data_IF_660213683402
#
_entry.id   IF_660213683402
#
_cell.length_a   1.000
_cell.length_b   1.000
_cell.length_c   1.000
_cell.angle_alpha   90.00
_cell.angle_beta   90.00
_cell.angle_gamma   90.00
#
_symmetry.space_group_name_H-M   'P 1'
#
loop_
_entity.id
_entity.type
_entity.pdbx_description
1 polymer ?
#
# COMPACT_ATOMS: atom_id res chain seq x y z
N UNK A 1 38.67 24.95 32.79
CA UNK A 1 38.73 24.01 32.02
C UNK A 1 37.11 23.43 32.18
N UNK A 2 36.50 23.44 31.48
CA UNK A 2 35.28 22.27 31.35
C UNK A 2 34.59 22.14 30.04
N UNK A 3 33.71 21.28 29.89
CA UNK A 3 33.03 20.36 28.67
C UNK A 3 33.97 19.32 28.10
N UNK A 4 33.75 18.11 28.82
CA UNK A 4 33.72 16.95 27.53
C UNK A 4 33.00 15.40 28.35
N UNK A 5 31.81 15.48 28.98
CA UNK A 5 30.61 14.19 29.32
C UNK A 5 29.64 14.49 28.57
N UNK A 6 29.17 14.22 27.34
CA UNK A 6 27.72 14.35 27.29
C UNK A 6 27.64 13.26 25.77
N UNK A 7 28.26 12.55 25.41
CA UNK A 7 28.81 11.16 25.05
C UNK A 7 28.39 10.30 24.69
N UNK A 8 27.48 9.29 25.40
CA UNK A 8 27.29 8.42 25.28
C UNK A 8 25.75 7.65 25.84
N UNK A 9 24.82 8.15 25.32
CA UNK A 9 23.32 8.01 25.67
C UNK A 9 22.37 8.11 24.32
N UNK A 10 22.93 8.38 23.42
CA UNK A 10 21.87 8.29 22.41
C UNK A 10 22.81 7.39 21.30
N UNK A 11 22.43 5.61 21.45
CA UNK A 11 22.33 4.72 20.32
C UNK A 11 22.11 4.07 20.22
N UNK A 12 20.31 4.27 21.03
CA UNK A 12 19.84 2.36 20.94
C UNK A 12 18.17 3.19 20.69
N UNK A 13 18.16 3.58 19.63
CA UNK A 13 17.03 4.19 18.94
C UNK A 13 16.53 4.28 17.50
N UNK A 14 17.42 3.60 16.67
CA UNK A 14 17.84 3.95 15.44
C UNK A 14 17.56 2.36 14.52
N UNK A 15 17.26 1.38 14.76
CA UNK A 15 17.29 0.24 14.16
C UNK A 15 15.80 -0.85 14.46
N UNK A 16 14.69 0.35 14.19
CA UNK A 16 13.12 -0.32 14.26
C UNK A 16 12.51 0.65 13.14
N UNK A 17 13.06 1.45 11.81
CA UNK A 17 11.87 1.90 11.31
C UNK A 17 12.00 1.55 10.03
N UNK A 18 12.30 0.54 9.28
CA UNK A 18 12.54 -0.68 8.04
C UNK A 18 11.33 -1.57 7.25
N UNK A 19 10.28 -1.62 8.51
CA UNK A 19 9.49 -2.46 8.38
C UNK A 19 8.24 -1.87 8.02
N UNK A 20 8.10 -0.69 7.65
CA UNK A 20 6.94 -0.01 7.14
C UNK A 20 6.96 -0.02 5.58
N UNK A 21 6.37 -1.48 5.46
CA UNK A 21 6.04 -1.83 3.49
C UNK A 21 4.95 -0.77 3.78
N UNK A 22 4.92 0.07 2.17
CA UNK A 22 4.26 1.03 2.07
C UNK A 22 2.50 0.25 2.36
N UNK A 23 2.28 0.60 3.45
CA UNK A 23 0.62 0.63 3.83
C UNK A 23 -0.32 1.61 3.32
N UNK A 24 -0.69 0.99 2.29
CA UNK A 24 -1.97 1.78 1.46
C UNK A 24 -2.43 2.52 2.85
N UNK A 25 -3.11 3.74 2.84
CA UNK A 25 -3.25 4.57 3.88
C UNK A 25 -5.13 3.66 4.14
N UNK A 26 -5.64 3.65 4.75
CA UNK A 26 -7.15 3.33 5.03
C UNK A 26 -7.55 4.92 4.59
N UNK A 27 -8.46 4.73 4.21
CA UNK A 27 -9.05 6.40 3.59
C UNK A 27 -10.24 6.33 4.40
N UNK A 28 -9.91 7.75 4.85
CA UNK A 28 -10.98 7.85 6.27
C UNK A 28 -12.75 7.82 5.47
N UNK A 29 -13.76 7.67 6.56
CA UNK A 29 -14.95 7.07 6.01
C UNK A 29 -15.81 8.34 5.59
N UNK A 30 -14.92 9.78 5.85
CA UNK A 30 -15.73 10.98 5.27
C UNK A 30 -15.28 11.28 3.79
N UNK A 31 -14.02 10.45 3.37
CA UNK A 31 -13.10 10.71 2.02
C UNK A 31 -14.28 9.03 1.26
N UNK A 32 -15.04 8.45 2.07
CA UNK A 32 -15.74 7.33 1.16
C UNK A 32 -17.02 7.76 0.91
N UNK A 33 -16.90 8.39 1.66
CA UNK A 33 -18.99 9.40 1.94
C UNK A 33 -18.44 10.12 1.02
N UNK A 34 -17.71 11.23 0.49
CA UNK A 34 -17.81 12.26 -0.42
C UNK A 34 -17.09 11.39 -1.70
N UNK A 35 -16.71 10.49 -1.92
CA UNK A 35 -16.43 9.90 -3.04
C UNK A 35 -18.07 9.48 -3.28
N UNK A 36 -18.97 8.37 -2.61
CA UNK A 36 -19.80 8.30 -2.96
C UNK A 36 -21.12 9.18 -3.28
N UNK A 37 -20.94 10.57 -3.20
CA UNK A 37 -21.76 11.57 -3.02
C UNK A 37 -21.69 11.57 -4.65
N UNK A 38 -20.17 12.08 -4.89
CA UNK A 38 -19.78 12.48 -6.54
C UNK A 38 -20.22 11.34 -7.50
N UNK A 39 -20.05 10.33 -7.13
CA UNK A 39 -20.11 8.79 -7.98
C UNK A 39 -22.03 9.33 -8.25
N UNK A 40 -22.24 9.81 -8.15
CA UNK A 40 -23.96 9.80 -7.85
C UNK A 40 -24.48 10.93 -9.37
N UNK A 41 -23.63 11.36 -9.83
CA UNK A 41 -23.82 11.92 -11.62
C UNK A 41 -22.98 11.14 -12.07
N UNK A 42 -23.33 9.81 -12.55
CA UNK A 42 -22.57 8.88 -13.90
C UNK A 42 -22.15 10.10 -14.70
N UNK A 43 -20.55 10.02 -15.22
CA UNK A 43 -20.15 10.87 -15.92
C UNK A 43 -21.16 11.30 -17.06
N UNK A 44 -21.58 12.53 -17.91
CA UNK A 44 -21.77 12.43 -18.98
C UNK A 44 -20.43 12.16 -20.07
N UNK A 45 -19.57 11.33 -19.77
CA UNK A 45 -18.50 11.07 -20.66
C UNK A 45 -19.10 10.01 -21.97
N UNK A 46 -19.07 10.84 -22.87
CA UNK A 46 -19.77 10.53 -24.15
C UNK A 46 -20.13 8.72 -23.84
N UNK A 47 -21.74 8.15 -24.40
CA UNK A 47 -21.39 6.65 -24.31
C UNK A 47 -21.34 5.94 -25.53
N UNK A 48 -20.07 6.00 -25.03
CA UNK A 48 -18.98 5.45 -26.33
C UNK A 48 -18.37 4.37 -25.12
N UNK A 49 -17.75 2.94 -26.27
CA UNK A 49 -17.23 1.87 -25.68
C UNK A 49 -16.12 1.83 -26.30
N UNK A 50 -14.97 1.44 -25.08
CA UNK A 50 -13.35 1.33 -26.15
C UNK A 50 -13.26 0.60 -26.63
N UNK A 51 -13.87 -0.38 -26.19
CA UNK A 51 -13.37 -2.25 -26.52
C UNK A 51 -14.46 -3.23 -27.31
N UNK A 52 -14.50 -3.51 -27.89
CA UNK A 52 -15.19 -4.83 -28.59
C UNK A 52 -14.30 -5.94 -29.00
N UNK A 53 -14.67 -7.08 -28.77
CA UNK A 53 -14.27 -8.66 -28.87
C UNK A 53 -15.74 -8.95 -29.74
N UNK A 54 -15.07 -10.00 -30.70
CA UNK A 54 -16.17 -10.41 -31.74
C UNK A 54 -15.12 -11.97 -32.21
N UNK A 55 -16.09 -12.85 -32.28
CA UNK A 55 -15.82 -14.35 -32.30
C UNK A 55 -15.42 -14.32 -33.98
N UNK A 56 -14.66 -15.37 -34.85
CA UNK A 56 -14.15 -15.20 -36.09
C UNK A 56 -15.57 -15.82 -36.91
N UNK A 57 -16.38 -15.41 -37.84
CA UNK A 57 -17.64 -16.16 -38.06
C UNK A 57 -16.78 -16.00 -39.92
N UNK A 58 -17.48 -17.09 -40.50
CA UNK A 58 -17.37 -17.17 -41.93
C UNK A 58 -18.34 -16.55 -42.71
N UNK A 59 -18.00 -16.53 -43.74
CA UNK A 59 -19.00 -15.37 -45.41
C UNK A 59 -20.27 -17.35 -45.34
N UNK A 60 -21.23 -16.54 -44.27
CA UNK A 60 -22.18 -17.10 -44.15
C UNK A 60 -23.05 -17.74 -42.68
N UNK A 61 -22.16 -17.17 -41.90
CA UNK A 61 -22.37 -17.53 -39.99
C UNK A 61 -23.92 -16.60 -39.58
N UNK A 62 -24.01 -17.09 -38.99
CA UNK A 62 -25.21 -16.47 -38.51
C UNK A 62 -24.65 -14.70 -37.66
N UNK A 63 -25.14 -13.81 -37.59
CA UNK A 63 -24.91 -12.50 -37.66
C UNK A 63 -25.24 -12.59 -36.05
N UNK A 64 -23.76 -12.16 -35.10
CA UNK A 64 -24.17 -12.09 -33.55
C UNK A 64 -25.37 -11.87 -33.17
N UNK A 65 -26.68 -11.24 -33.34
CA UNK A 65 -27.87 -11.65 -33.16
C UNK A 65 -28.40 -12.80 -33.07
N UNK A 66 -28.06 -13.59 -33.89
CA UNK A 66 -28.52 -14.99 -34.16
C UNK A 66 -28.30 -16.02 -34.03
N UNK A 67 -26.95 -15.57 -33.58
CA UNK A 67 -26.05 -17.26 -33.32
C UNK A 67 -24.84 -17.17 -32.30
N UNK A 68 -24.83 -18.70 -31.67
CA UNK A 68 -23.26 -18.87 -30.35
C UNK A 68 -22.31 -18.35 -31.49
N UNK A 69 -21.60 -18.44 -31.36
CA UNK A 69 -19.90 -18.23 -31.75
C UNK A 69 -19.46 -20.02 -31.91
N UNK A 70 -19.33 -20.13 -33.55
CA UNK A 70 -19.30 -20.91 -34.34
C UNK A 70 -18.39 -21.86 -33.51
N UNK A 71 -17.64 -21.77 -33.09
CA UNK A 71 -16.48 -22.64 -32.47
C UNK A 71 -16.19 -22.56 -30.98
N UNK A 72 -17.69 -22.01 -30.59
CA UNK A 72 -17.68 -21.42 -28.75
C UNK A 72 -16.75 -20.39 -28.94
N UNK A 73 -15.84 -20.14 -27.41
CA UNK A 73 -15.03 -19.77 -27.00
C UNK A 73 -13.96 -20.05 -27.29
N UNK A 74 -13.50 -20.33 -28.13
CA UNK A 74 -12.23 -20.86 -28.14
C UNK A 74 -11.20 -19.90 -29.09
N UNK A 75 -10.09 -19.93 -28.44
CA UNK A 75 -9.04 -18.46 -28.53
C UNK A 75 -8.71 -18.56 -29.91
N UNK A 76 -8.55 -19.44 -29.98
CA UNK A 76 -7.69 -19.63 -31.75
C UNK A 76 -9.17 -18.99 -33.13
N UNK A 77 -10.27 -19.10 -32.40
CA UNK A 77 -11.56 -18.47 -33.56
C UNK A 77 -12.47 -17.37 -32.78
N UNK A 78 -11.50 -16.62 -31.75
CA UNK A 78 -11.54 -15.59 -31.22
C UNK A 78 -10.82 -14.24 -31.68
N UNK A 79 -10.97 -13.05 -32.50
CA UNK A 79 -10.94 -11.66 -32.91
C UNK A 79 -9.89 -11.13 -32.16
N UNK A 80 -8.85 -10.94 -32.23
CA UNK A 80 -7.90 -9.30 -31.55
C UNK A 80 -9.35 -8.36 -30.91
N UNK A 81 -9.24 -7.79 -29.96
CA UNK A 81 -10.23 -6.72 -29.48
C UNK A 81 -9.88 -5.62 -30.19
N UNK A 82 -11.09 -4.66 -30.81
CA UNK A 82 -10.39 -3.74 -31.45
C UNK A 82 -11.04 -2.39 -30.71
N UNK A 83 -10.16 -1.91 -30.40
CA UNK A 83 -10.08 -0.60 -29.98
C UNK A 83 -10.73 0.36 -30.60
N UNK A 84 -12.01 1.31 -30.07
CA UNK A 84 -12.38 2.21 -30.91
C UNK A 84 -14.00 3.07 -30.17
N UNK A 85 -14.52 4.14 -30.52
CA UNK A 85 -15.45 4.43 -30.49
C UNK A 85 -17.01 3.65 -30.35
N UNK A 86 -17.23 2.48 -29.85
CA UNK A 86 -18.43 2.45 -30.47
C UNK A 86 -19.75 2.35 -29.50
N UNK A 87 -20.96 3.00 -29.94
CA UNK A 87 -21.99 2.68 -29.31
C UNK A 87 -22.86 1.36 -28.40
N UNK A 88 -23.14 1.83 -27.36
CA UNK A 88 -23.65 0.73 -26.51
C UNK A 88 -24.89 -0.06 -26.96
N UNK A 89 -25.00 -1.62 -26.36
CA UNK A 89 -26.01 -2.29 -27.02
C UNK A 89 -26.32 -2.68 -25.93
N UNK A 90 -27.93 -3.41 -26.67
CA UNK A 90 -28.74 -4.20 -25.69
C UNK A 90 -28.04 -5.60 -26.50
N UNK A 91 -27.87 -6.73 -24.97
CA UNK A 91 -27.45 -7.69 -25.55
C UNK A 91 -28.83 -8.58 -26.29
N UNK A 92 -28.49 -9.78 -27.58
CA UNK A 92 -29.98 -9.82 -27.97
C UNK A 92 -30.23 -11.13 -27.65
N UNK A 93 -29.52 -12.03 -27.35
CA UNK A 93 -29.89 -13.40 -26.77
C UNK A 93 -30.00 -13.86 -25.33
N UNK A 94 -31.00 -14.02 -25.20
CA UNK A 94 -31.36 -14.69 -24.18
C UNK A 94 -30.53 -15.35 -22.82
N UNK A 95 -29.11 -16.18 -23.49
CA UNK A 95 -28.89 -16.95 -23.00
C UNK A 95 -27.70 -16.12 -22.18
N UNK A 96 -27.23 -15.29 -23.04
CA UNK A 96 -26.10 -13.80 -22.83
C UNK A 96 -26.95 -13.43 -22.07
N UNK A 97 -28.01 -12.80 -22.08
CA UNK A 97 -28.29 -12.26 -20.46
C UNK A 97 -28.55 -12.49 -19.56
N UNK A 98 -28.48 -13.89 -19.60
CA UNK A 98 -28.86 -15.12 -18.28
C UNK A 98 -27.19 -14.74 -17.68
N UNK A 99 -26.09 -15.14 -18.61
CA UNK A 99 -24.81 -15.22 -18.12
C UNK A 99 -24.20 -13.99 -17.50
N UNK A 100 -24.52 -12.76 -18.63
CA UNK A 100 -24.36 -11.56 -18.05
C UNK A 100 -24.90 -11.50 -16.76
N UNK A 101 -25.93 -11.53 -16.37
CA UNK A 101 -27.01 -11.15 -15.09
C UNK A 101 -26.05 -12.34 -13.54
N UNK A 102 -25.50 -13.73 -14.47
CA UNK A 102 -24.50 -14.30 -13.60
C UNK A 102 -23.24 -13.64 -13.19
N UNK A 103 -22.74 -13.15 -14.03
CA UNK A 103 -21.68 -12.22 -13.87
C UNK A 103 -21.25 -11.24 -13.28
N UNK A 104 -21.72 -10.11 -14.03
CA UNK A 104 -22.59 -8.46 -13.06
C UNK A 104 -24.02 -8.90 -12.74
N UNK A 105 -24.28 -9.43 -11.69
CA UNK A 105 -25.62 -9.18 -11.61
C UNK A 105 -25.93 -8.04 -11.09
N UNK A 106 -25.06 -6.94 -10.56
CA UNK A 106 -25.32 -5.47 -10.49
C UNK A 106 -25.88 -4.33 -11.85
N UNK A 107 -25.83 -5.10 -12.93
CA UNK A 107 -25.99 -4.62 -14.38
C UNK A 107 -27.56 -4.88 -15.04
N UNK A 108 -28.10 -4.34 -15.45
CA UNK A 108 -29.10 -4.75 -16.40
C UNK A 108 -29.03 -5.17 -17.73
N UNK A 109 -29.30 -6.42 -18.02
CA UNK A 109 -28.80 -6.92 -19.14
C UNK A 109 -30.10 -5.87 -20.43
N UNK A 110 -30.66 -5.70 -20.10
CA UNK A 110 -32.04 -5.45 -20.75
C UNK A 110 -31.62 -3.73 -21.81
N UNK A 111 -30.24 -3.29 -20.24
CA UNK A 111 -29.79 -1.67 -21.20
C UNK A 111 -28.98 -1.86 -22.03
N UNK A 112 -28.30 -0.68 -22.64
CA UNK A 112 -27.36 -0.89 -23.75
C UNK A 112 -26.45 -0.49 -23.13
N UNK A 113 -25.03 -1.94 -22.97
CA UNK A 113 -24.03 -2.29 -22.49
C UNK A 113 -22.98 -1.69 -23.30
N UNK A 114 -21.39 -1.95 -22.61
CA UNK A 114 -20.60 -2.42 -23.58
C UNK A 114 -20.02 -3.30 -23.64
N UNK A 115 -20.39 -4.61 -23.92
CA UNK A 115 -20.65 -6.24 -23.89
C UNK A 115 -21.55 -6.34 -24.98
N UNK A 116 -21.06 -7.31 -26.10
CA UNK A 116 -22.00 -7.85 -26.78
C UNK A 116 -22.35 -9.45 -26.39
N UNK A 117 -22.97 -9.93 -27.13
CA UNK A 117 -23.29 -11.23 -27.18
C UNK A 117 -22.12 -12.26 -27.13
N UNK A 118 -21.19 -12.16 -27.96
CA UNK A 118 -19.67 -12.52 -28.17
C UNK A 118 -19.03 -12.65 -27.14
N UNK A 119 -18.84 -11.55 -26.35
CA UNK A 119 -18.20 -11.13 -25.08
C UNK A 119 -19.16 -12.03 -23.81
N UNK A 120 -19.88 -11.93 -23.32
CA UNK A 120 -20.56 -12.76 -22.66
C UNK A 120 -20.46 -14.15 -22.82
N UNK A 121 -20.16 -14.54 -23.98
CA UNK A 121 -19.95 -16.33 -24.28
C UNK A 121 -18.41 -16.56 -23.85
N UNK A 122 -17.51 -15.32 -24.16
CA UNK A 122 -16.20 -15.43 -23.95
C UNK A 122 -16.13 -15.26 -22.87
N UNK A 123 -16.51 -14.77 -21.71
CA UNK A 123 -16.09 -14.22 -20.10
C UNK A 123 -16.83 -15.21 -19.43
N UNK A 124 -17.96 -16.32 -20.15
CA UNK A 124 -18.80 -17.27 -19.01
C UNK A 124 -18.22 -18.90 -19.34
N UNK A 125 -17.29 -18.73 -20.27
CA UNK A 125 -16.24 -19.86 -20.60
C UNK A 125 -14.76 -19.59 -19.63
N UNK A 126 -14.59 -18.44 -18.87
CA UNK A 126 -13.80 -18.73 -17.91
C UNK A 126 -12.08 -18.79 -18.34
N UNK A 127 -11.82 -18.47 -19.61
CA UNK A 127 -10.88 -18.58 -20.32
C UNK A 127 -9.52 -19.29 -20.11
N UNK A 128 -9.09 -19.77 -19.40
CA UNK A 128 -7.82 -20.66 -18.66
C UNK A 128 -6.42 -20.89 -19.55
N UNK A 129 -6.93 -20.02 -20.46
CA UNK A 129 -5.69 -20.23 -21.75
C UNK A 129 -4.29 -20.02 -21.43
N UNK A 130 -3.24 -20.91 -22.27
CA UNK A 130 -1.71 -19.88 -22.51
C UNK A 130 -1.93 -19.16 -23.68
N UNK A 131 -1.79 -18.12 -24.28
CA UNK A 131 -1.72 -17.80 -25.54
C UNK A 131 -0.09 -18.45 -25.73
N UNK A 132 -0.45 -19.06 -27.00
CA UNK A 132 0.80 -19.08 -27.76
C UNK A 132 1.66 -17.81 -27.98
N UNK A 133 2.67 -17.69 -27.63
CA UNK A 133 3.43 -16.66 -27.88
C UNK A 133 3.67 -16.33 -29.81
N UNK A 134 3.54 -17.02 -30.68
CA UNK A 134 3.84 -16.59 -32.21
C UNK A 134 2.03 -16.71 -32.39
N UNK A 135 1.73 -16.21 -32.04
CA UNK A 135 -0.02 -16.18 -32.88
C UNK A 135 -0.40 -15.10 -32.80
N UNK A 136 0.59 -13.96 -32.11
CA UNK A 136 0.84 -12.34 -33.21
C UNK A 136 -0.42 -11.41 -32.72
N UNK A 137 0.31 -9.94 -32.34
CA UNK A 137 -0.35 -8.93 -32.02
C UNK A 137 -1.32 -8.68 -30.91
N UNK A 138 -0.52 -8.96 -29.66
CA UNK A 138 -1.24 -8.62 -27.92
C UNK A 138 -1.74 -7.22 -28.07
N UNK A 139 -2.89 -7.02 -27.92
CA UNK A 139 -3.34 -5.50 -27.87
C UNK A 139 -3.35 -4.86 -26.38
N UNK A 140 -2.28 -3.96 -26.03
CA UNK A 140 -1.89 -3.18 -25.05
C UNK A 140 -3.03 -2.47 -24.82
N UNK A 141 -4.13 -2.18 -23.55
CA UNK A 141 -4.98 -1.29 -23.59
C UNK A 141 -4.52 -1.09 -21.84
N UNK A 142 -4.86 0.42 -21.77
CA UNK A 142 -4.72 1.28 -20.47
C UNK A 142 -5.59 1.36 -19.74
N UNK A 143 -6.07 0.99 -18.66
CA UNK A 143 -6.99 1.18 -17.82
C UNK A 143 -7.09 2.27 -16.73
N UNK A 144 -7.08 3.35 -16.41
CA UNK A 144 -7.12 4.63 -15.54
C UNK A 144 -7.60 4.14 -14.05
N UNK A 145 -7.22 3.43 -12.68
CA UNK A 145 -8.04 3.38 -11.86
C UNK A 145 -7.52 4.79 -10.81
N UNK A 146 -8.74 4.91 -9.81
CA UNK A 146 -8.02 5.50 -8.78
C UNK A 146 -7.30 4.86 -7.30
N UNK A 147 -6.38 5.42 -7.39
CA UNK A 147 -5.54 4.49 -6.10
C UNK A 147 -5.93 4.62 -4.91
N UNK A 148 -6.92 5.13 -4.40
CA UNK A 148 -8.27 4.43 -3.27
C UNK A 148 -8.37 3.38 -3.20
N UNK A 149 -9.40 3.83 -4.53
CA UNK A 149 -10.14 2.79 -5.24
C UNK A 149 -9.34 1.17 -5.40
N UNK A 150 -8.43 1.18 -6.04
CA UNK A 150 -7.19 -0.06 -6.11
C UNK A 150 -7.20 -0.48 -4.74
N UNK A 151 -6.30 0.45 -3.75
CA UNK A 151 -6.13 0.16 -2.71
C UNK A 151 -6.80 -0.74 -1.57
N UNK A 152 -8.53 -0.10 -2.07
CA UNK A 152 -9.70 -0.84 -1.10
C UNK A 152 -9.65 -2.19 -1.84
N UNK A 153 -9.80 -2.40 -2.92
CA UNK A 153 -9.89 -3.66 -3.67
C UNK A 153 -8.91 -4.95 -3.08
N UNK A 154 -7.66 -4.38 -2.80
CA UNK A 154 -6.51 -5.08 -3.16
C UNK A 154 -6.95 -5.38 -1.82
N UNK A 155 -6.88 -4.55 -0.62
CA UNK A 155 -7.09 -4.76 0.86
C UNK A 155 -8.47 -5.92 1.19
N UNK A 156 -9.58 -6.45 0.35
CA UNK A 156 -10.71 -7.06 0.31
C UNK A 156 -10.01 -8.30 0.00
N UNK A 157 -9.05 -8.13 -0.53
CA UNK A 157 -8.54 -9.86 -1.06
C UNK A 157 -6.89 -9.89 -0.76
N UNK A 158 -6.23 -8.84 0.11
CA UNK A 158 -4.87 -9.59 -0.06
C UNK A 158 -4.50 -10.99 0.77
N UNK A 159 -5.57 -11.20 1.36
CA UNK A 159 -5.76 -12.38 2.33
C UNK A 159 -6.40 -13.82 1.84
N UNK A 160 -6.87 -13.40 0.22
CA UNK A 160 -6.91 -14.71 -0.52
C UNK A 160 -5.81 -15.34 -0.94
N UNK A 161 -6.35 -16.97 -0.72
CA UNK A 161 -4.66 -17.63 -1.54
C UNK A 161 -4.48 -17.13 -2.62
N UNK A 162 -4.36 -16.82 -3.53
CA UNK A 162 -3.89 -16.52 -4.39
C UNK A 162 -2.83 -15.37 -4.47
N UNK A 163 -3.50 -14.61 -4.23
CA UNK A 163 -2.65 -13.29 -3.71
C UNK A 163 -2.26 -13.15 -2.64
N UNK A 164 -1.77 -14.03 -1.90
CA UNK A 164 -1.27 -14.32 -0.62
C UNK A 164 0.19 -14.79 -1.16
N UNK A 165 -0.06 -16.55 -1.60
CA UNK A 165 0.83 -16.90 -2.42
C UNK A 165 2.05 -16.40 -3.46
N UNK A 166 0.92 -15.20 -4.18
CA UNK A 166 1.90 -14.67 -5.01
C UNK A 166 2.77 -12.88 -4.16
N UNK A 167 2.42 -13.29 -2.73
CA UNK A 167 3.41 -12.71 -2.13
C UNK A 167 3.40 -10.88 -2.07
N UNK A 168 1.70 -10.28 -3.10
CA UNK A 168 1.48 -8.48 -3.32
C UNK A 168 1.61 -8.16 -2.02
N UNK A 169 2.06 -7.17 -2.14
CA UNK A 169 2.62 -5.99 -0.92
C UNK A 169 1.88 -4.84 -1.65
N UNK A 170 1.27 -4.31 -2.75
CA UNK A 170 0.88 -3.19 -3.03
C UNK A 170 -0.36 -3.50 -3.97
N UNK A 171 -1.41 -2.74 -4.18
CA UNK A 171 -2.14 -2.69 -5.17
C UNK A 171 -1.98 -2.27 -6.53
N UNK A 172 -0.60 -1.80 -6.56
CA UNK A 172 -0.19 -1.69 -8.08
C UNK A 172 0.55 -3.07 -8.44
N UNK A 173 1.25 -3.40 -7.54
CA UNK A 173 1.72 -5.14 -7.50
C UNK A 173 0.45 -6.11 -8.45
N UNK A 174 -0.92 -5.94 -7.01
CA UNK A 174 -1.92 -6.85 -7.43
C UNK A 174 -2.72 -6.25 -9.19
N UNK A 175 -2.98 -5.29 -9.20
CA UNK A 175 -3.43 -4.96 -10.48
C UNK A 175 -2.24 -5.16 -11.61
N UNK A 176 -1.11 -4.95 -11.73
CA UNK A 176 0.08 -5.82 -12.52
C UNK A 176 -0.19 -6.81 -12.45
N UNK A 177 -0.36 -7.86 -11.02
CA UNK A 177 -0.44 -9.17 -11.45
C UNK A 177 -1.49 -9.43 -12.19
N UNK A 178 -2.51 -8.71 -12.03
CA UNK A 178 -3.95 -9.27 -13.05
C UNK A 178 -4.01 -9.02 -14.73
N UNK A 179 -3.14 -7.98 -14.69
CA UNK A 179 -3.16 -7.95 -15.95
C UNK A 179 -2.03 -7.72 -16.92
N UNK A 180 -0.59 -7.23 -16.54
CA UNK A 180 0.83 -7.74 -17.40
C UNK A 180 1.50 -8.87 -17.22
N UNK A 181 1.74 -9.09 -15.78
CA UNK A 181 2.44 -9.98 -14.81
C UNK A 181 1.13 -11.45 -14.91
N UNK A 182 0.19 -10.87 -14.82
CA UNK A 182 -0.93 -12.58 -14.70
C UNK A 182 -0.54 -13.65 -16.15
N UNK A 183 -0.80 -14.53 -15.50
CA UNK A 183 -0.52 -16.08 -16.85
C UNK A 183 -1.59 -15.08 -17.91
N UNK A 184 -1.08 -14.95 -18.67
CA UNK A 184 -1.84 -13.87 -20.11
C UNK A 184 -3.05 -15.10 -21.00
N UNK A 185 -4.19 -15.07 -20.11
CA UNK A 185 -5.25 -15.86 -20.99
C UNK A 185 -5.84 -15.27 -22.08
N UNK A 186 -5.52 -14.16 -22.11
CA UNK A 186 -6.38 -12.59 -23.14
C UNK A 186 -5.39 -12.25 -24.45
N UNK A 187 -6.03 -11.78 -25.21
CA UNK A 187 -5.29 -11.43 -26.33
C UNK A 187 -5.35 -10.06 -26.34
N UNK A 188 -5.60 -9.44 -24.98
CA UNK A 188 -4.83 -8.11 -24.68
C UNK A 188 -4.08 -8.47 -23.06
N UNK A 189 -3.27 -7.29 -23.42
CA UNK A 189 -2.47 -6.82 -22.19
C UNK A 189 -3.26 -5.54 -21.14
N UNK A 190 -3.32 -5.70 -20.13
CA UNK A 190 -4.14 -4.53 -19.43
C UNK A 190 -3.11 -3.94 -18.73
N UNK A 191 -2.80 -2.52 -18.61
CA UNK A 191 -1.83 -1.74 -18.11
C UNK A 191 -2.56 -0.73 -17.07
N UNK A 192 -2.60 -1.22 -15.98
CA UNK A 192 -3.03 -0.14 -15.09
C UNK A 192 -2.12 0.89 -14.89
N UNK A 193 -3.33 2.41 -14.85
CA UNK A 193 -2.65 3.48 -14.66
C UNK A 193 -3.16 4.48 -13.41
N UNK A 194 -2.55 5.26 -12.32
CA UNK A 194 -3.28 5.15 -11.27
C UNK A 194 -3.17 7.20 -11.72
N UNK A 195 -4.72 7.74 -11.36
CA UNK A 195 -5.03 8.99 -11.52
C UNK A 195 -6.23 9.28 -10.48
N UNK A 196 -5.75 10.16 -9.58
CA UNK A 196 -7.13 11.04 -8.46
C UNK A 196 -8.04 11.73 -9.72
N UNK A 197 -7.96 11.68 -10.92
CA UNK A 197 -8.88 12.40 -11.50
C UNK A 197 -9.65 11.57 -11.96
N UNK A 198 -11.15 11.54 -10.55
CA UNK A 198 -12.68 11.20 -11.02
C UNK A 198 -13.34 10.68 -12.59
N UNK A 199 -12.77 11.78 -13.40
CA UNK A 199 -13.10 12.34 -14.34
C UNK A 199 -12.52 10.86 -15.60
N UNK A 200 -11.22 10.68 -15.62
CA UNK A 200 -10.48 9.66 -16.45
C UNK A 200 -10.44 8.52 -15.45
N UNK A 201 -10.30 8.68 -14.31
CA UNK A 201 -10.46 7.32 -13.33
C UNK A 201 -11.64 6.19 -13.34
N UNK A 202 -11.72 4.98 -13.69
CA UNK A 202 -12.40 3.83 -12.83
C UNK A 202 -12.34 4.90 -10.67
N UNK A 203 -13.80 4.37 -10.53
CA UNK A 203 -13.80 4.86 -9.08
C UNK A 203 -15.34 4.27 -8.96
N UNK A 204 -15.31 3.32 -7.96
CA UNK A 204 -16.71 2.49 -7.47
C UNK A 204 -16.43 2.25 -6.15
N UNK A 205 -17.89 1.79 -5.73
CA UNK A 205 -18.00 1.62 -4.31
C UNK A 205 -17.90 0.07 -3.95
N UNK A 206 -16.47 0.04 -3.84
CA UNK A 206 -15.89 -1.67 -3.29
C UNK A 206 -16.54 -1.74 -2.51
N UNK A 207 -17.02 -2.57 -1.58
CA UNK A 207 -17.74 -2.99 -0.21
C UNK A 207 -16.47 -3.63 0.56
N UNK A 208 -15.99 -2.90 1.46
CA UNK A 208 -15.28 -3.25 2.22
C UNK A 208 -15.38 -4.83 3.10
N UNK A 209 -14.53 -5.76 3.62
CA UNK A 209 -14.81 -7.15 4.12
C UNK A 209 -15.56 -6.94 5.30
N UNK A 210 -15.31 -6.07 5.90
CA UNK A 210 -16.07 -5.63 7.10
C UNK A 210 -17.95 -5.61 7.63
N UNK A 211 -17.89 -5.07 6.45
CA UNK A 211 -19.34 -4.89 5.87
C UNK A 211 -19.93 -6.17 5.98
N UNK A 212 -21.15 -5.97 6.99
CA UNK A 212 -22.07 -7.66 7.21
C UNK A 212 -22.93 -7.31 5.78
N UNK A 213 -23.00 -8.44 5.52
CA UNK A 213 -23.84 -9.51 4.81
C UNK A 213 -25.24 -9.08 4.89
N UNK A 214 -26.27 -8.63 4.54
CA UNK A 214 -27.99 -8.69 5.26
C UNK A 214 -28.42 -9.97 5.30
N UNK A 215 -29.29 -9.87 6.23
CA UNK A 215 -30.17 -11.16 6.78
C UNK A 215 -30.45 -12.08 5.80
N UNK A 216 -30.93 -11.79 4.67
CA UNK A 216 -31.41 -12.73 3.16
C UNK A 216 -30.08 -13.15 2.40
N UNK A 217 -28.81 -12.93 3.23
CA UNK A 217 -27.61 -13.51 2.22
C UNK A 217 -27.73 -12.89 0.80
N UNK A 218 -28.58 -11.73 0.30
CA UNK A 218 -28.64 -10.84 -0.68
C UNK A 218 -27.27 -9.91 -0.52
N UNK A 219 -26.59 -9.43 -1.23
CA UNK A 219 -25.46 -8.30 -1.32
C UNK A 219 -24.89 -7.92 -2.56
N UNK A 220 -25.36 -6.29 -3.36
CA UNK A 220 -25.45 -6.45 -4.24
C UNK A 220 -26.00 -7.02 -5.44
N UNK A 221 -26.92 -8.08 -5.33
CA UNK A 221 -27.67 -8.67 -6.09
C UNK A 221 -27.04 -10.29 -6.36
N UNK A 222 -26.05 -10.57 -5.92
CA UNK A 222 -25.35 -11.24 -5.44
C UNK A 222 -26.14 -12.42 -4.37
N UNK A 223 -26.61 -14.01 -4.69
CA UNK A 223 -27.14 -14.55 -3.43
C UNK A 223 -26.21 -15.35 -3.06
N UNK A 224 -26.79 -15.64 -1.78
CA UNK A 224 -25.79 -16.45 -1.18
C UNK A 224 -24.46 -16.36 -0.22
N UNK A 225 -24.44 -14.88 -0.03
CA UNK A 225 -23.33 -14.51 -0.09
C UNK A 225 -23.27 -14.71 1.37
N UNK A 226 -21.71 -14.86 1.93
CA UNK A 226 -21.69 -14.70 3.80
C UNK A 226 -20.58 -13.84 4.13
N UNK A 227 -20.43 -13.43 5.22
CA UNK A 227 -20.04 -12.59 5.88
C UNK A 227 -18.41 -13.16 5.51
N UNK A 228 -17.31 -11.89 5.45
CA UNK A 228 -15.65 -12.66 5.28
C UNK A 228 -15.59 -12.85 6.73
N UNK A 229 -14.58 -13.81 6.38
CA UNK A 229 -13.66 -14.23 7.97
C UNK A 229 -12.04 -13.89 7.53
N UNK A 230 -12.19 -13.54 9.23
CA UNK A 230 -10.80 -13.61 9.30
C UNK A 230 -9.61 -14.37 8.69
N UNK A 231 -9.90 -15.44 8.04
CA UNK A 231 -9.01 -16.09 7.09
C UNK A 231 -8.89 -15.72 5.85
N UNK A 232 -9.46 -14.29 5.35
CA UNK A 232 -9.83 -14.35 4.42
C UNK A 232 -9.53 -12.23 3.94
N UNK A 233 -9.57 -11.55 4.47
CA UNK A 233 -9.71 -10.61 4.90
C UNK A 233 -9.07 -9.68 6.42
N UNK A 234 -8.39 -9.25 6.75
CA UNK A 234 -7.82 -8.41 8.10
C UNK A 234 -9.12 -7.58 8.39
N UNK A 235 -9.57 -6.82 7.70
CA UNK A 235 -10.85 -5.89 8.13
C UNK A 235 -11.92 -6.71 9.14
N UNK A 236 -11.66 -8.05 8.62
CA UNK A 236 -12.42 -8.71 9.36
C UNK A 236 -12.53 -9.51 10.65
N UNK A 237 -11.23 -9.14 10.79
CA UNK A 237 -10.34 -9.70 12.32
C UNK A 237 -10.97 -8.50 13.36
N UNK A 238 -11.76 -9.03 14.11
CA UNK A 238 -11.58 -8.29 15.78
C UNK A 238 -10.45 -9.03 16.17
N UNK A 239 -9.48 -7.31 16.20
CA UNK A 239 -8.38 -7.79 17.22
C UNK A 239 -8.74 -8.21 18.73
N UNK A 240 -7.77 -9.51 18.90
CA UNK A 240 -7.87 -9.80 20.02
C UNK A 240 -8.17 -8.86 21.33
N UNK A 241 -9.36 -9.55 22.33
CA UNK A 241 -8.86 -8.64 23.34
C UNK A 241 -7.16 -8.49 24.17
N UNK A 242 -6.61 -7.41 23.98
CA UNK A 242 -5.65 -7.46 24.27
C UNK A 242 -6.14 -6.83 25.99
N UNK A 243 -5.59 -8.30 27.08
CA UNK A 243 -6.24 -7.56 27.96
C UNK A 243 -4.79 -6.60 28.69
N UNK A 244 -5.58 -5.27 28.56
CA UNK A 244 -5.00 -3.97 29.00
C UNK A 244 -4.09 -4.30 30.36
N UNK A 245 -4.65 -5.39 31.51
CA UNK A 245 -4.12 -5.18 32.47
C UNK A 245 -3.15 -6.23 32.74
N UNK A 246 -2.03 -6.32 31.59
CA UNK A 246 -1.02 -6.61 31.38
C UNK A 246 0.44 -5.41 31.01
N UNK A 247 0.26 -4.93 32.20
CA UNK A 247 0.61 -3.79 32.10
C UNK A 247 2.78 -4.03 31.95
N UNK A 248 3.54 -2.77 31.49
CA UNK A 248 4.15 -3.58 31.23
C UNK A 248 5.24 -4.15 31.99
N UNK A 249 5.08 -4.43 33.27
CA UNK A 249 5.83 -4.96 34.77
C UNK A 249 5.45 -6.43 34.41
N UNK A 250 3.90 -6.85 33.88
CA UNK A 250 3.39 -8.01 33.80
C UNK A 250 4.28 -9.62 33.16
N UNK A 251 4.86 -10.17 34.36
CA UNK A 251 5.97 -10.97 33.71
C UNK A 251 6.78 -10.55 34.42
N UNK A 252 7.54 -9.41 35.09
CA UNK A 252 8.92 -9.06 35.94
C UNK A 252 7.91 -8.97 36.95
N UNK A 253 8.96 -9.22 38.04
CA UNK A 253 8.51 -8.84 39.44
C UNK A 253 8.34 -7.61 39.81
N UNK A 254 7.52 -7.15 39.66
CA UNK A 254 7.47 -5.28 39.93
C UNK A 254 8.45 -4.96 41.47
N UNK A 255 8.54 -5.72 42.75
CA UNK A 255 9.55 -5.50 43.14
C UNK A 255 10.99 -5.01 43.20
N UNK A 256 11.40 -6.20 42.33
CA UNK A 256 12.70 -6.50 42.11
C UNK A 256 12.99 -5.26 40.84
N UNK A 257 12.27 -5.23 40.06
CA UNK A 257 12.23 -3.88 39.04
C UNK A 257 12.36 -2.47 39.95
N UNK A 258 11.73 -2.53 40.67
CA UNK A 258 11.59 -1.02 41.87
C UNK A 258 12.98 -1.04 42.22
N UNK A 259 13.10 -2.09 43.17
CA UNK A 259 14.26 -2.17 43.59
C UNK A 259 15.84 -1.59 42.44
N UNK A 260 15.81 -2.45 41.61
CA UNK A 260 16.99 -2.91 40.62
C UNK A 260 17.13 -0.93 40.35
N UNK A 261 16.18 -0.38 39.41
CA UNK A 261 16.00 1.03 39.24
C UNK A 261 16.35 1.92 40.93
N UNK A 262 15.72 1.80 41.91
CA UNK A 262 16.01 2.47 43.22
C UNK A 262 17.53 2.68 43.05
N UNK A 263 17.92 1.42 43.18
CA UNK A 263 19.34 1.43 43.28
C UNK A 263 20.35 2.35 42.69
N UNK A 264 20.02 2.01 40.92
CA UNK A 264 20.64 2.74 40.28
C UNK A 264 20.47 3.95 40.06
N UNK A 265 19.34 4.64 40.65
CA UNK A 265 18.73 6.23 40.85
C UNK A 265 19.71 6.92 41.97
N UNK A 266 19.76 6.05 43.04
CA UNK A 266 20.40 6.51 44.12
C UNK A 266 22.01 6.22 44.06
N UNK A 267 22.63 5.34 43.59
CA UNK A 267 24.04 5.30 42.90
C UNK A 267 24.43 6.40 42.13
N UNK A 268 23.70 7.05 41.35
CA UNK A 268 24.03 7.81 40.42
C UNK A 268 23.80 9.24 41.09
N UNK A 269 22.76 9.76 41.92
CA UNK A 269 22.94 10.73 43.34
C UNK A 269 24.19 10.83 43.83
N UNK A 270 24.31 9.70 44.52
CA UNK A 270 25.65 9.62 45.48
C UNK A 270 26.54 9.98 44.57
N UNK A 271 26.76 9.60 43.05
CA UNK A 271 28.05 9.88 42.18
C UNK A 271 28.67 11.19 42.14
N UNK A 272 27.19 11.72 41.69
CA UNK A 272 26.98 13.07 41.41
C UNK A 272 27.51 13.80 42.16
N UNK A 273 27.13 13.86 44.15
CA UNK A 273 27.49 14.39 44.94
C UNK A 273 28.72 14.46 45.33
N UNK A 274 29.22 13.06 45.27
CA UNK A 274 30.98 12.69 45.49
C UNK A 274 31.78 13.67 44.44
N UNK A 275 31.40 13.85 43.63
CA UNK A 275 32.02 14.24 41.94
C UNK A 275 31.65 15.99 42.05
N UNK A 276 30.44 16.47 42.85
CA UNK A 276 30.77 17.95 43.00
C UNK A 276 31.59 18.16 44.21
N UNK A 277 31.36 17.69 45.28
CA UNK A 277 32.66 18.07 46.55
C UNK A 277 33.82 17.48 46.27
N UNK A 278 34.26 16.80 45.48
CA UNK A 278 35.74 16.81 45.07
C UNK A 278 36.21 17.49 44.07
N UNK A 279 35.01 17.95 43.09
CA UNK A 279 35.75 19.40 42.10
C UNK A 279 35.78 20.60 43.10
N UNK A 280 34.91 20.21 43.66
CA UNK A 280 34.36 22.01 44.66
C UNK A 280 35.83 21.89 45.95
N UNK A 281 36.57 20.72 46.46
CA UNK A 281 37.50 20.96 47.28
C UNK A 281 39.09 21.39 46.20
N UNK A 282 39.05 20.60 45.34
CA UNK A 282 40.45 20.98 44.11
C UNK A 282 40.23 22.45 44.03
N UNK A 283 39.06 23.09 43.76
CA UNK A 283 39.08 24.57 43.93
C UNK A 283 39.99 25.16 45.07
N UNK A 284 39.21 24.58 45.92
CA UNK A 284 39.96 25.30 47.60
C UNK A 284 41.17 25.39 47.55
N UNK A 285 41.60 24.15 47.00
CA UNK A 285 43.00 24.46 47.29
C UNK A 285 44.12 24.72 46.35
N UNK A 286 43.62 25.19 45.20
CA UNK A 286 44.01 25.65 44.33
C UNK A 286 44.02 26.95 44.42
N UNK A 287 42.78 27.83 45.24
CA UNK A 287 42.58 29.50 45.95
C UNK A 287 43.98 29.47 46.92
N UNK A 288 44.08 28.17 47.97
CA UNK A 288 45.29 28.50 48.86
C UNK A 288 46.71 28.81 48.59
N UNK A 289 46.52 27.76 46.99
CA UNK A 289 48.00 27.84 46.94
C UNK A 289 48.62 29.55 45.84
N UNK A 290 47.40 30.18 45.15
CA UNK A 290 47.66 31.58 44.57
C UNK A 290 47.94 32.36 45.45
N UNK A 291 47.49 32.79 46.77
CA UNK A 291 47.68 33.17 48.13
C UNK A 291 49.03 33.24 48.18
N UNK A 292 49.81 32.66 48.23
CA UNK A 292 50.90 31.59 48.85
C UNK A 292 52.32 32.38 47.49
N UNK A 293 51.87 32.58 46.07
CA UNK A 293 52.72 32.86 45.39
C UNK A 293 53.04 34.38 45.27
N UNK A 294 51.87 35.34 45.57
CA UNK A 294 51.73 36.46 45.55
C UNK A 294 53.15 37.49 46.11
N UNK A 295 54.43 36.53 46.98
CA UNK A 295 55.54 37.17 47.35
C UNK A 295 57.06 37.45 46.39
N UNK A 296 57.26 36.71 45.39
CA UNK A 296 58.08 36.72 44.29
C UNK A 296 57.87 36.84 43.11
N UNK A 297 57.56 37.68 42.69
CA UNK A 297 57.99 38.18 40.70
C UNK A 297 57.58 39.38 40.26
N UNK A 298 57.66 40.21 41.14
CA UNK A 298 58.14 41.95 40.38
C UNK A 298 59.13 40.96 39.49
N UNK A 299 59.48 40.92 37.93
CA UNK A 299 60.01 41.60 37.04
C UNK A 299 60.15 40.39 36.12
N UNK A 300 59.27 40.60 34.75
CA UNK A 300 59.69 40.78 33.61
C UNK A 300 58.30 41.19 32.71
N UNK A 301 58.87 42.20 32.11
CA UNK A 301 58.89 42.65 30.54
C UNK A 301 58.26 41.95 29.66
N UNK A 302 57.35 42.83 28.80
CA UNK A 302 57.25 43.24 27.39
C UNK A 302 57.86 41.84 26.71
N UNK A 303 56.95 41.10 25.89
CA UNK A 303 57.30 41.45 24.39
C UNK A 303 56.26 40.39 23.58
N UNK A 304 55.33 40.90 22.52
CA UNK A 304 54.92 40.44 21.66
C UNK A 304 54.63 39.10 21.63
N UNK A 305 53.08 38.66 20.42
CA UNK A 305 52.65 38.39 19.30
C UNK A 305 52.06 38.11 18.90
N UNK A 306 51.02 38.55 17.80
CA UNK A 306 49.63 38.14 17.26
C UNK A 306 50.13 36.62 16.57
N UNK A 307 49.08 35.52 16.91
CA UNK A 307 48.92 34.84 15.87
C UNK A 307 47.65 33.98 15.64
N UNK A 308 46.91 34.17 14.87
CA UNK A 308 45.47 33.93 14.50
C UNK A 308 45.89 32.45 14.58
N UNK A 309 44.63 31.63 14.94
CA UNK A 309 44.59 29.98 14.71
C UNK A 309 43.40 29.74 13.89
N UNK A 310 43.69 29.52 12.72
CA UNK A 310 42.70 29.42 11.60
C UNK A 310 41.50 28.02 12.23
N UNK A 311 40.57 28.14 12.06
CA UNK A 311 39.24 27.14 11.93
C UNK A 311 39.85 26.31 10.83
N UNK A 312 39.91 25.28 10.99
CA UNK A 312 40.05 23.82 10.14
C UNK A 312 38.64 22.90 10.34
N UNK A 313 37.93 23.08 9.85
CA UNK A 313 36.84 21.97 9.56
C UNK A 313 37.27 20.90 9.02
N UNK A 314 36.84 19.75 9.54
CA UNK A 314 37.21 18.36 9.38
C UNK A 314 35.90 18.21 8.11
N UNK A 315 36.96 17.55 7.03
CA UNK A 315 36.34 17.08 5.54
C UNK A 315 35.35 15.84 6.14
N UNK A 316 33.96 16.34 5.99
CA UNK A 316 33.40 14.86 5.52
C UNK A 316 33.75 14.19 4.10
N UNK A 317 34.12 12.82 4.67
CA UNK A 317 34.67 12.04 3.44
C UNK A 317 33.46 11.12 3.01
N UNK A 318 32.68 11.88 1.70
CA UNK A 318 31.79 11.09 0.76
C UNK A 318 32.02 9.28 0.56
N UNK A 319 31.58 8.81 1.45
CA UNK A 319 31.15 7.07 1.19
C UNK A 319 30.44 6.97 -0.31
N UNK A 320 30.97 7.28 -1.67
CA UNK A 320 30.57 6.79 -2.75
C UNK A 320 30.55 5.15 -3.16
N UNK A 321 29.41 4.62 -2.21
CA UNK A 321 28.85 3.52 -2.12
C UNK A 321 28.42 2.87 -3.56
N UNK A 322 29.36 2.37 -4.55
CA UNK A 322 29.03 1.73 -5.67
C UNK A 322 28.52 0.29 -5.75
N UNK A 323 26.88 0.01 -5.90
CA UNK A 323 26.36 -1.30 -6.16
C UNK A 323 26.35 -1.66 -7.70
N UNK A 324 27.06 -2.05 -7.77
CA UNK A 324 26.77 -3.52 -8.72
C UNK A 324 26.16 -4.37 -8.70
#
# INVERSE_FOLDING_TARGET
MGKKIHILLTFTAVTLTLCYGSQCPKPSVEQVIQAKAQLRDPLKADKTCSMTQICKRSDGDPTMQEGRCPNGADPLHILNPTIGDAEPRVLYRQDSKTNFKLICPFMDPEQPICCNDDQVEIMIKGTGYQMDPDDGNLTLTNFTVDPDYACTMFQSCAKVSIVAAASLQSSEAFLDFLGFNGKQQGKSIIKFLFSKDHTASLVDNIHSCDEAVPGDNVFDQYANCKNCTCAYCDSACKPPEVNADIGFFDGFNGELVGISYGVLIAFSIIFQLLRCYCAKKQKVNESMEEDSADADEQTKDKIGVNAGYESSTPKQKLISNKFE
#
